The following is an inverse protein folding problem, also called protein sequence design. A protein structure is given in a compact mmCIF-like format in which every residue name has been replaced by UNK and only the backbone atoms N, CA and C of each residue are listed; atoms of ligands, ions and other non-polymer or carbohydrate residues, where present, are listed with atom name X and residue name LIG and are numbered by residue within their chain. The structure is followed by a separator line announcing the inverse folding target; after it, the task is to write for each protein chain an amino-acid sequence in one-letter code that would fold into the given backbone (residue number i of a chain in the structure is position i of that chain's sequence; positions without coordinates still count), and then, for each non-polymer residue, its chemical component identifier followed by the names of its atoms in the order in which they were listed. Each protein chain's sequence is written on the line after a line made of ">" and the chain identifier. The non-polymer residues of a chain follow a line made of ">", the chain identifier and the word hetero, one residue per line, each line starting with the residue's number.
data_IF_100415277265
#
_entry.id   IF_100415277265
#
_cell.length_a   1.000
_cell.length_b   1.000
_cell.length_c   1.000
_cell.angle_alpha   90.00
_cell.angle_beta   90.00
_cell.angle_gamma   90.00
#
_symmetry.space_group_name_H-M   'P 1'
#
loop_
_entity.id
_entity.type
_entity.pdbx_description
1 polymer ?
#
# COMPACT_ATOMS: atom_id res chain seq x y z
N UNK A 1 8.91 6.69 -17.24
CA UNK A 1 7.27 6.15 -17.42
C UNK A 1 6.73 6.46 -16.04
N UNK A 2 5.81 7.23 -16.15
CA UNK A 2 5.16 7.38 -14.64
C UNK A 2 3.76 6.24 -14.47
N UNK A 3 3.52 5.57 -13.85
CA UNK A 3 2.71 4.38 -13.81
C UNK A 3 2.06 5.03 -12.54
N UNK A 4 0.59 5.11 -13.19
CA UNK A 4 -0.87 5.31 -12.29
C UNK A 4 -1.85 4.32 -12.11
N UNK A 5 -1.49 3.83 -10.54
CA UNK A 5 -1.73 2.57 -10.15
C UNK A 5 -3.49 3.20 -9.01
N UNK A 6 -4.93 2.43 -9.34
CA UNK A 6 -5.99 2.45 -8.65
C UNK A 6 -6.55 1.52 -8.29
N UNK A 7 -6.79 1.11 -6.95
CA UNK A 7 -7.52 -0.18 -6.58
C UNK A 7 -8.62 0.01 -7.04
N UNK A 8 -9.63 -0.81 -7.58
CA UNK A 8 -11.30 -0.93 -7.78
C UNK A 8 -11.52 -1.94 -7.69
N UNK A 9 -12.77 -2.60 -6.63
CA UNK A 9 -13.52 -3.96 -7.23
C UNK A 9 -14.18 -3.92 -8.14
N UNK A 10 -14.04 -4.88 -9.04
CA UNK A 10 -15.05 -5.32 -10.35
C UNK A 10 -16.39 -5.08 -9.81
N UNK A 11 -17.46 -4.64 -10.62
CA UNK A 11 -18.75 -4.41 -10.41
C UNK A 11 -19.28 -5.83 -10.72
N UNK A 12 -20.33 -6.05 -10.50
CA UNK A 12 -20.74 -7.41 -10.61
C UNK A 12 -21.43 -7.58 -12.29
N UNK A 13 -21.74 -6.71 -13.20
CA UNK A 13 -21.70 -6.48 -14.40
C UNK A 13 -20.28 -6.93 -15.08
N UNK A 14 -19.32 -7.05 -14.46
CA UNK A 14 -17.63 -7.15 -15.50
C UNK A 14 -17.36 -5.38 -15.61
N UNK A 15 -17.88 -4.31 -15.68
CA UNK A 15 -17.64 -3.14 -16.14
C UNK A 15 -16.37 -2.54 -15.06
N UNK A 16 -14.66 -2.26 -15.37
CA UNK A 16 -14.62 -1.30 -14.72
C UNK A 16 -14.54 0.13 -15.47
N UNK A 17 -14.83 1.02 -14.60
CA UNK A 17 -15.06 2.81 -15.02
C UNK A 17 -13.61 2.68 -14.34
N UNK A 18 -12.62 3.42 -14.59
CA UNK A 18 -11.33 4.44 -14.64
C UNK A 18 -12.45 5.47 -15.18
N UNK A 19 -12.05 7.01 -13.74
CA UNK A 19 -12.28 8.34 -13.85
C UNK A 19 -11.21 8.86 -13.08
N UNK A 20 -11.25 10.60 -13.80
CA UNK A 20 -9.74 11.18 -13.59
C UNK A 20 -8.50 10.64 -13.20
N UNK A 21 -8.10 10.34 -14.39
CA UNK A 21 -6.80 9.63 -14.53
C UNK A 21 -6.00 11.06 -14.77
N UNK A 22 -4.68 10.99 -14.53
CA UNK A 22 -4.11 12.27 -14.03
C UNK A 22 -3.18 12.43 -15.71
N UNK A 23 -3.74 11.49 -16.86
CA UNK A 23 -3.66 11.68 -18.39
C UNK A 23 -3.95 12.63 -18.86
N UNK A 24 -3.27 13.47 -20.22
CA UNK A 24 -4.21 14.35 -20.91
C UNK A 24 -4.59 13.70 -22.50
N UNK A 25 -5.57 14.72 -22.78
CA UNK A 25 -6.35 14.41 -23.47
C UNK A 25 -5.33 14.42 -24.98
N UNK A 26 -5.57 12.85 -25.92
CA UNK A 26 -4.70 12.35 -26.86
C UNK A 26 -3.52 11.89 -26.79
N UNK A 27 -3.30 11.81 -25.13
CA UNK A 27 -1.80 11.13 -24.86
C UNK A 27 -2.12 9.11 -25.00
N UNK A 28 -1.29 8.89 -25.35
CA UNK A 28 -1.20 7.36 -25.45
C UNK A 28 -1.04 6.62 -24.28
N UNK A 29 -2.19 5.79 -23.69
CA UNK A 29 -1.51 5.17 -22.43
C UNK A 29 -1.68 3.34 -22.29
N UNK A 30 -1.60 2.80 -21.17
CA UNK A 30 -1.53 1.48 -21.37
C UNK A 30 -1.75 1.03 -20.63
N UNK A 31 -3.01 0.28 -20.52
CA UNK A 31 -3.71 -0.43 -18.77
C UNK A 31 -3.21 -1.61 -18.93
N UNK A 32 -3.04 -2.31 -17.65
CA UNK A 32 -2.96 -3.57 -17.24
C UNK A 32 -3.37 -3.61 -15.80
N UNK A 33 -4.71 -4.94 -16.26
CA UNK A 33 -5.64 -4.93 -14.90
C UNK A 33 -5.07 -6.78 -14.37
N UNK A 34 -4.66 -6.23 -13.61
CA UNK A 34 -3.61 -7.36 -12.17
C UNK A 34 -5.56 -8.10 -11.52
N UNK A 35 -5.30 -9.29 -11.50
CA UNK A 35 -6.76 -10.05 -10.35
C UNK A 35 -5.43 -10.26 -9.25
N UNK A 36 -5.94 -9.01 -8.28
CA UNK A 36 -5.30 -9.58 -6.79
C UNK A 36 -6.43 -10.71 -6.48
N UNK A 37 -5.58 -11.82 -5.71
CA UNK A 37 -6.50 -12.44 -4.49
C UNK A 37 -6.31 -11.62 -2.83
N UNK A 38 -7.60 -11.40 -2.84
CA UNK A 38 -8.00 -10.45 -1.63
C UNK A 38 -6.95 -11.19 -0.27
N UNK A 39 -5.78 -9.94 -0.52
CA UNK A 39 -4.70 -10.08 0.87
C UNK A 39 -6.02 -9.88 1.57
N UNK A 40 -6.72 -10.56 2.53
CA UNK A 40 -7.50 -9.85 3.36
C UNK A 40 -6.32 -9.07 4.11
N UNK A 41 -6.42 -7.74 4.22
CA UNK A 41 -5.96 -7.02 4.42
C UNK A 41 -6.13 -6.85 6.43
N UNK A 42 -5.32 -7.87 6.99
CA UNK A 42 -5.73 -8.65 7.98
C UNK A 42 -5.53 -7.05 8.91
N UNK A 43 -6.14 -6.63 9.13
CA UNK A 43 -6.73 -5.26 9.98
C UNK A 43 -5.92 -6.33 11.46
N UNK A 44 -4.99 -6.34 11.61
CA UNK A 44 -4.03 -5.88 12.47
C UNK A 44 -3.71 -4.35 12.77
N UNK A 45 -4.69 -3.47 12.48
CA UNK A 45 -4.83 -2.26 12.86
C UNK A 45 -4.53 -2.39 14.59
N UNK A 46 -3.58 -2.85 15.20
CA UNK A 46 -3.32 -2.73 16.42
C UNK A 46 -3.09 -1.08 16.29
N UNK A 47 -3.65 -0.65 16.43
CA UNK A 47 -3.86 1.32 16.11
C UNK A 47 -3.70 1.52 17.39
N UNK A 48 -2.01 2.63 17.37
CA UNK A 48 -1.36 2.56 18.66
C UNK A 48 -2.66 4.08 18.86
N UNK A 49 -3.68 4.58 18.25
CA UNK A 49 -4.64 5.67 18.67
C UNK A 49 -5.24 5.17 20.22
N UNK A 50 -4.85 5.79 21.10
CA UNK A 50 -5.38 5.36 22.55
C UNK A 50 -4.62 4.82 23.23
N UNK A 51 -3.42 3.81 22.88
CA UNK A 51 -2.29 3.37 23.51
C UNK A 51 -1.09 4.48 24.23
N UNK A 52 -0.93 3.79 25.28
CA UNK A 52 0.07 4.48 26.13
C UNK A 52 1.42 4.15 25.59
N UNK A 53 2.31 4.85 24.81
CA UNK A 53 3.64 3.96 24.30
C UNK A 53 4.64 4.73 25.38
N UNK A 54 5.66 3.16 26.10
CA UNK A 54 6.97 3.77 26.54
C UNK A 54 7.46 3.37 26.08
N UNK A 55 8.54 4.38 25.75
CA UNK A 55 10.12 4.24 26.07
C UNK A 55 10.68 3.58 26.59
N UNK A 56 11.66 2.51 26.50
CA UNK A 56 12.71 1.94 27.56
C UNK A 56 13.54 2.18 26.86
N UNK A 57 14.55 3.31 27.42
CA UNK A 57 16.09 3.86 26.94
C UNK A 57 16.20 4.03 25.49
N UNK A 58 15.15 5.21 25.01
CA UNK A 58 15.33 5.64 23.58
C UNK A 58 16.56 5.49 22.92
N UNK A 59 18.05 6.08 23.85
CA UNK A 59 18.97 6.56 23.33
C UNK A 59 20.04 5.46 23.40
N UNK A 60 19.73 4.16 23.50
CA UNK A 60 21.10 3.37 23.98
C UNK A 60 21.20 2.51 22.64
N UNK A 61 22.46 2.73 22.52
CA UNK A 61 22.90 2.07 20.83
C UNK A 61 22.43 1.09 20.56
N UNK A 62 21.92 1.01 19.93
CA UNK A 62 21.41 -0.41 19.20
C UNK A 62 22.64 -1.62 19.23
N UNK A 63 22.29 -2.46 19.35
CA UNK A 63 23.49 -3.95 19.27
C UNK A 63 23.64 -3.88 17.84
N UNK A 64 25.65 -4.34 17.48
CA UNK A 64 25.38 -4.12 15.99
C UNK A 64 24.78 -5.43 15.28
N UNK A 65 24.71 -6.43 16.16
CA UNK A 65 23.75 -7.92 15.61
C UNK A 65 22.18 -7.55 15.49
N UNK A 66 21.64 -6.39 16.10
CA UNK A 66 20.24 -5.91 15.92
C UNK A 66 20.41 -5.47 14.32
N UNK A 67 21.41 -5.16 13.35
CA UNK A 67 20.61 -4.61 12.48
C UNK A 67 20.83 -5.30 11.17
N UNK A 68 21.04 -6.90 11.41
CA UNK A 68 21.59 -8.01 10.60
C UNK A 68 19.92 -8.41 9.87
N UNK A 69 18.75 -8.27 9.93
CA UNK A 69 17.27 -8.17 9.54
C UNK A 69 17.50 -7.53 8.23
N UNK A 70 18.48 -8.07 7.33
CA UNK A 70 18.32 -7.92 5.61
C UNK A 70 19.24 -8.74 4.90
N UNK A 71 18.90 -10.25 4.93
CA UNK A 71 19.62 -11.09 3.54
C UNK A 71 18.53 -11.72 3.29
#
# INVERSE_FOLDING_TARGET
>A
MEAYQVEKRMAANGVLRLSTLPFREGELVEVIVLGRKGEMRRSTSSSLRGKVIKYINPTEPVAKDDWEVLL
#
